data_IF_825805199722
#
_entry.id   IF_825805199722
#
_cell.length_a   1.000
_cell.length_b   1.000
_cell.length_c   1.000
_cell.angle_alpha   90.00
_cell.angle_beta   90.00
_cell.angle_gamma   90.00
#
_symmetry.space_group_name_H-M   'P 1'
#
loop_
_entity.id
_entity.type
_entity.pdbx_description
1 polymer ?
#
# COMPACT_ATOMS: atom_id res chain seq x y z
N UNK A 1 8.68 -3.92 1.37
CA UNK A 1 8.73 -4.83 2.33
C UNK A 1 7.80 -4.49 3.16
N UNK A 2 7.17 -2.82 3.51
CA UNK A 2 5.86 -2.36 4.80
C UNK A 2 5.18 -3.18 4.19
N UNK A 3 4.44 -3.34 3.22
CA UNK A 3 3.27 -4.80 2.81
C UNK A 3 3.17 -5.45 3.62
N UNK A 4 4.23 -6.17 3.25
CA UNK A 4 4.33 -7.61 4.68
C UNK A 4 4.05 -7.24 5.84
N UNK A 5 5.21 -6.22 6.32
CA UNK A 5 4.84 -6.05 7.80
C UNK A 5 3.64 -6.08 8.67
N UNK A 6 3.21 -4.97 7.70
CA UNK A 6 1.29 -4.64 7.59
C UNK A 6 0.56 -6.00 8.06
N UNK A 7 0.76 -6.77 7.00
CA UNK A 7 0.69 -7.74 6.74
C UNK A 7 0.43 -8.67 8.23
N UNK A 8 1.67 -8.77 8.24
CA UNK A 8 2.18 -9.87 9.24
C UNK A 8 1.19 -9.35 10.72
N UNK A 9 1.60 -8.29 10.99
CA UNK A 9 0.75 -7.63 12.23
C UNK A 9 -0.79 -7.69 12.32
N UNK A 10 -1.76 -7.82 10.88
CA UNK A 10 -3.13 -7.69 10.81
C UNK A 10 -2.89 -9.20 11.31
N UNK A 11 -2.44 -10.14 10.44
CA UNK A 11 -3.04 -10.97 10.15
C UNK A 11 -2.73 -11.97 12.24
N UNK A 12 -1.32 -11.80 12.78
CA UNK A 12 -1.11 -12.08 13.86
C UNK A 12 -2.45 -11.77 15.24
N UNK A 13 -2.85 -10.77 14.65
CA UNK A 13 -3.88 -9.98 15.58
C UNK A 13 -5.41 -11.01 15.42
N UNK A 14 -6.02 -11.14 13.90
CA UNK A 14 -6.68 -11.96 13.44
C UNK A 14 -6.80 -13.33 14.38
N UNK A 15 -5.60 -13.78 13.68
CA UNK A 15 -5.90 -15.15 14.48
C UNK A 15 -5.16 -15.49 16.03
N UNK A 16 -4.97 -14.66 16.50
CA UNK A 16 -5.01 -14.71 18.51
C UNK A 16 -6.10 -15.08 18.77
N UNK A 17 -7.71 -15.06 18.45
CA UNK A 17 -8.26 -15.64 19.31
C UNK A 17 -8.37 -17.38 19.13
N UNK A 18 -7.87 -17.42 17.65
CA UNK A 18 -8.26 -18.84 16.77
C UNK A 18 -7.45 -20.17 17.61
N UNK A 19 -7.67 -21.01 18.26
CA UNK A 19 -7.33 -22.01 19.19
C UNK A 19 -6.86 -23.59 18.35
N UNK A 20 -7.65 -23.67 17.25
CA UNK A 20 -7.46 -25.02 16.42
C UNK A 20 -7.34 -24.36 14.78
N UNK A 21 -6.01 -24.17 14.10
CA UNK A 21 -5.76 -23.71 12.63
C UNK A 21 -6.21 -24.91 11.93
N UNK A 22 -6.81 -25.85 12.23
CA UNK A 22 -7.07 -27.37 11.60
C UNK A 22 -8.26 -27.33 10.99
N UNK A 23 -9.23 -26.25 12.29
CA UNK A 23 -10.82 -25.76 11.61
C UNK A 23 -10.62 -24.61 10.19
N UNK A 24 -10.94 -25.21 9.54
CA UNK A 24 -10.99 -24.34 7.56
C UNK A 24 -12.39 -23.55 7.54
N UNK A 25 -13.30 -23.92 8.24
CA UNK A 25 -14.29 -22.73 8.57
C UNK A 25 -13.99 -21.45 9.22
N UNK A 26 -13.30 -21.87 10.34
CA UNK A 26 -13.11 -21.00 11.36
C UNK A 26 -12.04 -19.88 10.79
N UNK A 27 -11.05 -20.53 10.31
CA UNK A 27 -10.13 -19.70 9.72
C UNK A 27 -10.49 -18.64 8.19
N UNK A 28 -11.40 -19.90 7.25
CA UNK A 28 -11.64 -18.61 6.22
C UNK A 28 -12.45 -17.72 6.88
N UNK A 29 -12.91 -17.35 8.26
CA UNK A 29 -13.48 -16.59 7.94
C UNK A 29 -12.96 -14.82 8.75
N UNK A 30 -11.66 -15.31 9.21
CA UNK A 30 -10.31 -14.18 9.62
C UNK A 30 -9.76 -14.07 8.14
N UNK A 31 -9.96 -15.02 7.28
CA UNK A 31 -8.89 -14.45 6.17
C UNK A 31 -9.78 -13.46 5.08
N UNK A 32 -11.29 -13.57 5.46
CA UNK A 32 -11.96 -12.89 4.60
C UNK A 32 -11.64 -11.81 5.30
N UNK A 33 -11.65 -11.11 6.59
CA UNK A 33 -11.17 -10.35 6.97
C UNK A 33 -9.88 -9.35 7.05
N UNK A 34 -9.00 -10.55 7.15
CA UNK A 34 -7.41 -9.89 6.47
C UNK A 34 -7.56 -9.44 5.38
N UNK A 35 -8.06 -9.96 3.62
CA UNK A 35 -8.31 -9.58 2.69
C UNK A 35 -9.28 -7.63 3.01
N UNK A 36 -9.79 -8.15 3.79
CA UNK A 36 -10.46 -6.50 4.39
C UNK A 36 -9.67 -5.59 4.66
N UNK A 37 -9.30 -6.07 5.63
CA UNK A 37 -7.92 -4.93 6.20
C UNK A 37 -6.77 -4.48 5.86
N UNK A 38 -5.99 -5.90 4.74
CA UNK A 38 -5.16 -4.73 4.42
C UNK A 38 -5.19 -4.82 2.81
N UNK A 39 -6.39 -4.49 2.42
CA UNK A 39 -6.90 -3.70 0.93
C UNK A 39 -6.70 -2.43 1.07
N UNK A 40 -6.72 -1.54 1.53
CA UNK A 40 -6.55 -0.42 1.91
C UNK A 40 -4.95 0.26 1.71
N UNK A 41 -4.02 -0.43 2.67
CA UNK A 41 -2.53 -0.22 2.54
C UNK A 41 -1.74 -0.50 1.41
N UNK A 42 -1.98 -1.96 1.22
CA UNK A 42 -1.67 -2.96 -0.17
C UNK A 42 -1.99 -2.47 -1.40
N UNK A 43 -3.49 -2.17 -1.81
CA UNK A 43 -3.43 -0.99 -2.70
C UNK A 43 -2.89 0.09 -3.15
N UNK A 44 -2.64 0.94 -1.83
CA UNK A 44 -2.53 2.14 -2.20
C UNK A 44 -0.92 2.25 -2.38
N UNK A 45 0.07 1.42 -1.47
CA UNK A 45 1.54 1.05 -1.52
C UNK A 45 1.40 0.71 -3.11
N UNK A 46 0.54 -0.38 -3.75
CA UNK A 46 0.87 -0.99 -5.35
C UNK A 46 0.36 0.08 -6.05
N UNK A 47 -0.24 1.03 -5.84
CA UNK A 47 -0.55 1.87 -6.82
C UNK A 47 -0.01 3.17 -7.04
N UNK A 48 0.93 3.58 -5.89
CA UNK A 48 1.80 4.79 -5.72
C UNK A 48 2.95 4.36 -6.39
N UNK A 49 3.99 3.23 -6.02
CA UNK A 49 5.06 2.49 -6.40
C UNK A 49 4.65 2.52 -8.01
N UNK A 50 3.64 1.76 -8.27
CA UNK A 50 3.29 2.08 -9.81
C UNK A 50 3.27 2.83 -10.42
N UNK A 51 3.05 3.83 -10.34
CA UNK A 51 2.41 5.12 -11.07
C UNK A 51 3.83 5.90 -10.64
N UNK A 52 4.65 6.39 -9.65
CA UNK A 52 5.52 6.91 -9.22
C UNK A 52 6.87 6.10 -10.06
N UNK A 53 6.81 4.55 -10.57
CA UNK A 53 7.52 3.82 -11.69
C UNK A 53 7.47 4.32 -12.69
N UNK A 54 6.35 4.89 -13.27
CA UNK A 54 5.60 5.14 -15.07
C UNK A 54 6.33 6.94 -14.90
N UNK A 55 6.13 7.54 -13.61
CA UNK A 55 6.57 8.63 -14.11
C UNK A 55 7.92 9.07 -13.94
N UNK A 56 8.82 8.45 -12.98
CA UNK A 56 10.28 8.60 -13.17
C UNK A 56 11.15 7.53 -13.68
N UNK A 57 10.39 6.59 -14.29
CA UNK A 57 11.33 6.17 -14.89
C UNK A 57 11.90 6.83 -16.15
N UNK A 58 12.88 6.45 -17.21
CA UNK A 58 13.28 7.23 -18.25
C UNK A 58 12.35 6.98 -19.50
N UNK A 59 11.13 7.50 -19.46
CA UNK A 59 10.02 7.24 -20.92
C UNK A 59 10.71 8.79 -21.28
N UNK A 60 10.87 7.85 -22.96
CA UNK A 60 10.93 9.09 -23.97
C UNK A 60 9.38 10.17 -23.96
N UNK A 61 8.38 9.96 -23.37
CA UNK A 61 7.13 10.20 -23.78
C UNK A 61 6.99 11.44 -22.51
N UNK A 62 6.93 13.05 -23.41
CA UNK A 62 7.06 13.95 -23.28
C UNK A 62 5.90 14.44 -22.18
N UNK A 63 4.73 13.46 -22.15
CA UNK A 63 3.56 13.54 -20.83
C UNK A 63 4.43 13.45 -19.68
N UNK A 64 4.85 12.37 -19.81
CA UNK A 64 5.93 11.46 -18.47
C UNK A 64 6.60 12.72 -18.02
N UNK A 65 7.68 13.35 -18.61
CA UNK A 65 8.44 14.01 -18.65
C UNK A 65 7.61 15.51 -17.60
N UNK A 66 6.65 15.92 -18.57
CA UNK A 66 5.93 16.75 -17.71
C UNK A 66 5.49 16.39 -16.11
N UNK A 67 5.03 15.45 -16.24
CA UNK A 67 4.10 14.94 -15.10
C UNK A 67 5.27 14.85 -14.23
N UNK A 68 6.81 14.36 -14.45
CA UNK A 68 7.87 14.25 -13.22
C UNK A 68 8.26 15.20 -12.86
N UNK A 69 8.15 15.99 -13.65
CA UNK A 69 8.60 17.80 -13.79
C UNK A 69 7.76 18.54 -12.25
N UNK A 70 6.24 18.45 -12.46
CA UNK A 70 5.60 19.07 -12.39
C UNK A 70 5.40 18.15 -10.26
N UNK A 71 5.61 16.74 -10.40
CA UNK A 71 6.04 16.08 -9.19
C UNK A 71 7.01 16.74 -8.27
N UNK A 72 8.16 16.61 -9.09
CA UNK A 72 9.75 17.50 -8.39
C UNK A 72 9.08 19.02 -7.82
N UNK A 73 8.51 19.80 -8.66
CA UNK A 73 8.22 21.19 -7.97
C UNK A 73 6.99 21.18 -7.33
N UNK A 74 6.00 20.31 -7.18
CA UNK A 74 4.89 20.14 -5.96
C UNK A 74 6.02 19.57 -4.73
N UNK A 75 6.39 18.66 -4.89
CA UNK A 75 7.49 18.05 -3.37
C UNK A 75 8.20 19.36 -2.79
N UNK A 76 9.11 20.26 -4.04
CA UNK A 76 9.85 21.59 -3.48
C UNK A 76 9.22 22.68 -2.91
N UNK A 77 7.29 22.31 -3.08
CA UNK A 77 6.94 23.20 -1.77
C UNK A 77 6.61 22.04 -0.63
N UNK A 78 7.34 21.63 0.33
CA UNK A 78 7.13 21.07 1.41
C UNK A 78 7.45 21.75 2.51
N UNK A 79 6.79 22.14 3.50
CA UNK A 79 6.30 23.54 3.86
C UNK A 79 4.86 23.93 4.21
N UNK A 80 3.95 23.46 2.89
CA UNK A 80 2.97 24.01 3.08
C UNK A 80 1.74 23.59 3.49
N UNK A 81 1.95 21.92 2.62
CA UNK A 81 1.18 21.34 2.98
C UNK A 81 1.19 20.37 4.06
N UNK A 82 2.08 20.48 5.03
CA UNK A 82 2.61 19.21 6.08
C UNK A 82 2.14 19.58 7.32
N UNK A 83 1.48 20.51 7.48
CA UNK A 83 0.65 21.45 8.87
C UNK A 83 -0.57 20.78 9.18
N UNK A 84 -0.48 19.73 9.47
CA UNK A 84 -1.61 18.97 10.61
C UNK A 84 -1.43 17.52 11.23
#
# INVERSE_FOLDING_TARGET
MIVALFDIVVLKDLLRPLYDLHDASALCVYLESFYTLRKPVASTINTLVGSLYKVFSASPDPAMKEMRQACFDYWSLEGIFSND
#
